data_IF_045605696825
#
_entry.id   IF_045605696825
#
_cell.length_a   1.000
_cell.length_b   1.000
_cell.length_c   1.000
_cell.angle_alpha   90.00
_cell.angle_beta   90.00
_cell.angle_gamma   90.00
#
_symmetry.space_group_name_H-M   'P 1'
#
loop_
_entity.id
_entity.type
_entity.pdbx_description
1 polymer ?
#
# COMPACT_ATOMS: atom_id res chain seq x y z
N UNK A 1 -0.09 16.18 10.13
CA UNK A 1 -0.42 15.50 9.25
C UNK A 1 -0.10 16.00 7.83
N UNK A 2 0.66 15.55 6.47
CA UNK A 2 0.45 16.34 5.51
C UNK A 2 -0.19 15.68 4.61
N UNK A 3 -1.30 16.04 3.89
CA UNK A 3 -2.25 16.00 2.84
C UNK A 3 -1.88 15.34 1.69
N UNK A 4 -2.47 14.23 0.68
CA UNK A 4 -1.87 14.38 -0.73
C UNK A 4 -1.43 15.49 -1.26
N UNK A 5 -0.86 15.59 -2.24
CA UNK A 5 -1.11 17.03 -3.40
C UNK A 5 -2.38 17.17 -3.98
N UNK A 6 -3.16 18.03 -4.37
CA UNK A 6 -4.33 17.56 -5.33
C UNK A 6 -3.59 17.45 -6.92
N UNK A 7 -5.04 16.45 -7.35
CA UNK A 7 -4.33 15.64 -8.32
C UNK A 7 -2.71 15.26 -8.81
N UNK A 8 -2.21 14.48 -7.47
CA UNK A 8 -1.07 13.52 -7.61
C UNK A 8 -0.84 12.60 -8.96
N UNK A 9 -1.83 12.08 -8.88
CA UNK A 9 -2.20 11.57 -10.11
C UNK A 9 -2.46 11.77 -11.67
N UNK A 10 -2.52 13.11 -11.84
CA UNK A 10 -1.71 13.60 -12.99
C UNK A 10 -0.57 13.58 -13.72
N UNK A 11 0.40 13.98 -12.17
CA UNK A 11 1.92 13.64 -12.72
C UNK A 11 2.50 12.06 -12.43
N UNK A 12 1.67 10.86 -12.47
CA UNK A 12 2.30 9.62 -12.77
C UNK A 12 2.12 9.45 -14.49
N UNK A 13 3.30 8.63 -14.80
CA UNK A 13 3.33 8.63 -15.92
C UNK A 13 2.94 7.23 -16.79
N UNK A 14 2.63 6.42 -15.87
CA UNK A 14 2.72 4.87 -16.05
C UNK A 14 1.17 4.20 -15.11
N UNK A 15 0.57 5.01 -14.34
CA UNK A 15 -0.72 4.90 -13.80
C UNK A 15 -1.91 6.11 -13.59
N UNK A 16 -2.96 5.40 -13.40
CA UNK A 16 -3.66 6.70 -13.42
C UNK A 16 -4.83 6.03 -12.42
N UNK A 17 -5.95 7.10 -12.10
CA UNK A 17 -7.12 6.75 -11.13
C UNK A 17 -7.72 5.33 -11.29
N UNK A 18 -8.51 5.00 -11.84
CA UNK A 18 -8.82 3.79 -12.45
C UNK A 18 -7.60 2.57 -11.62
N UNK A 19 -6.44 2.95 -12.26
CA UNK A 19 -6.01 2.13 -11.15
C UNK A 19 -5.58 2.37 -9.94
N UNK A 20 -5.69 2.73 -9.41
CA UNK A 20 -5.59 3.58 -7.78
C UNK A 20 -6.64 2.88 -7.20
N UNK A 21 -7.95 3.03 -7.49
CA UNK A 21 -9.44 2.37 -6.86
C UNK A 21 -9.26 0.94 -7.62
N UNK A 22 -9.20 0.41 -8.03
CA UNK A 22 -8.63 -1.37 -8.25
C UNK A 22 -7.45 -1.77 -7.23
N UNK A 23 -6.53 -1.16 -6.92
CA UNK A 23 -5.64 -1.17 -5.71
C UNK A 23 -6.27 -1.28 -4.32
N UNK A 24 -7.42 -0.09 -4.39
CA UNK A 24 -8.09 0.27 -3.30
C UNK A 24 -9.28 -0.92 -2.92
N UNK A 25 -9.80 -1.03 -4.04
CA UNK A 25 -11.11 -2.33 -3.81
C UNK A 25 -10.04 -3.69 -3.31
N UNK A 26 -8.63 -3.72 -3.69
CA UNK A 26 -7.98 -5.27 -3.49
C UNK A 26 -7.69 -4.64 -2.42
N UNK A 27 -6.94 -3.73 -1.15
CA UNK A 27 -6.77 -3.57 -0.72
C UNK A 27 -8.18 -3.45 0.57
N UNK A 28 -9.05 -3.22 0.32
CA UNK A 28 -10.63 -3.51 1.18
C UNK A 28 -10.34 -5.48 1.14
N UNK A 29 -10.54 -5.82 0.13
CA UNK A 29 -10.45 -7.51 0.22
C UNK A 29 -9.26 -8.13 1.32
N UNK A 30 -8.11 -7.56 0.79
CA UNK A 30 -6.69 -7.74 2.04
C UNK A 30 -7.10 -7.22 3.80
N UNK A 31 -8.10 -6.31 3.86
CA UNK A 31 -7.96 -6.09 4.95
C UNK A 31 -9.28 -6.81 6.01
N UNK A 32 -10.47 -7.21 5.07
CA UNK A 32 -11.51 -8.07 5.39
C UNK A 32 -10.72 -9.55 5.40
N UNK A 33 -9.76 -9.90 4.80
CA UNK A 33 -9.18 -11.28 5.18
C UNK A 33 -8.69 -11.27 6.38
N UNK A 34 -7.94 -10.51 6.70
CA UNK A 34 -6.85 -10.17 7.92
C UNK A 34 -7.93 -9.91 8.80
N UNK A 35 -9.20 -9.25 9.19
CA UNK A 35 -9.39 -8.40 9.88
C UNK A 35 -9.26 -6.96 10.51
N UNK A 36 -8.68 -6.31 9.80
CA UNK A 36 -7.73 -5.20 10.03
C UNK A 36 -8.73 -4.70 10.43
N UNK A 37 -8.79 -3.11 11.42
CA UNK A 37 -9.37 -2.30 11.85
C UNK A 37 -9.26 -1.14 10.54
N UNK A 38 -10.79 -0.35 10.49
CA UNK A 38 -11.12 0.84 9.35
C UNK A 38 -9.60 1.72 9.20
N UNK A 39 -9.02 2.19 10.54
CA UNK A 39 -8.14 2.68 11.04
C UNK A 39 -7.02 2.38 9.96
N UNK A 40 -6.77 1.22 10.00
CA UNK A 40 -5.75 0.27 9.72
C UNK A 40 -5.87 0.72 7.97
N UNK A 41 -6.72 0.59 7.58
CA UNK A 41 -7.03 0.51 5.94
C UNK A 41 -7.22 2.09 5.87
N UNK A 42 -7.50 2.93 6.75
CA UNK A 42 -7.75 4.30 5.90
C UNK A 42 -6.26 5.23 6.42
N UNK A 43 -5.39 4.46 7.30
CA UNK A 43 -3.85 4.70 7.37
C UNK A 43 -2.97 4.37 6.09
N UNK A 44 -3.37 3.05 5.90
CA UNK A 44 -2.81 2.50 4.45
C UNK A 44 -3.18 3.38 3.17
N UNK A 45 -4.47 3.61 2.71
CA UNK A 45 -4.72 4.82 1.54
C UNK A 45 -3.85 5.91 1.99
N UNK A 46 -3.83 6.64 2.96
CA UNK A 46 -3.44 7.75 2.90
C UNK A 46 -1.57 7.79 2.60
N UNK A 47 -1.13 6.43 3.16
CA UNK A 47 0.35 5.90 2.77
C UNK A 47 0.20 6.33 1.45
N UNK A 48 -0.26 5.23 0.54
CA UNK A 48 -0.82 4.88 -0.85
C UNK A 48 -0.19 6.50 -1.64
N UNK A 49 -1.22 7.39 -0.96
CA UNK A 49 -1.73 8.66 -2.09
C UNK A 49 -0.31 9.69 -1.59
N UNK A 50 0.07 9.50 -0.17
CA UNK A 50 1.46 10.24 -0.01
C UNK A 50 2.38 9.76 -0.94
N UNK A 51 3.02 8.71 -0.92
CA UNK A 51 3.66 7.72 -2.08
C UNK A 51 3.97 8.40 -3.15
N UNK A 52 2.33 7.97 -3.86
CA UNK A 52 2.10 8.14 -5.13
C UNK A 52 2.46 9.98 -5.46
N UNK A 53 2.01 10.39 -4.43
CA UNK A 53 1.80 12.47 -4.36
C UNK A 53 3.80 12.66 -4.73
N UNK A 54 4.82 11.93 -4.50
CA UNK A 54 6.29 12.04 -4.28
C UNK A 54 6.73 11.40 -5.28
N UNK A 55 6.65 10.03 -5.26
CA UNK A 55 7.41 9.31 -6.54
C UNK A 55 6.72 8.56 -7.51
N UNK A 56 7.36 8.25 -9.10
CA UNK A 56 6.75 7.89 -10.06
C UNK A 56 6.46 6.14 -9.92
N UNK A 57 5.43 5.60 -9.89
CA UNK A 57 5.04 3.97 -9.92
C UNK A 57 4.94 3.79 -11.13
N UNK A 58 4.99 2.14 -11.56
CA UNK A 58 5.50 1.85 -12.53
C UNK A 58 4.01 1.01 -12.23
N UNK A 59 2.65 0.61 -13.27
CA UNK A 59 1.98 -0.45 -12.85
C UNK A 59 2.10 -1.49 -12.49
N UNK A 60 3.53 -1.95 -12.88
CA UNK A 60 4.03 -3.15 -12.21
C UNK A 60 4.60 -3.51 -10.53
N UNK A 61 4.54 -2.25 -10.26
CA UNK A 61 4.84 -2.26 -8.23
C UNK A 61 4.00 -1.29 -7.99
N UNK A 62 2.79 -1.02 -8.37
CA UNK A 62 1.15 -0.32 -7.43
C UNK A 62 1.02 -1.42 -6.71
N UNK A 63 1.12 -2.62 -6.90
CA UNK A 63 0.47 -3.65 -5.62
C UNK A 63 1.16 -3.63 -4.75
N UNK A 64 2.90 -3.95 -5.34
CA UNK A 64 3.95 -3.43 -3.68
C UNK A 64 3.77 -2.70 -3.10
N UNK A 65 3.69 -1.05 -3.81
CA UNK A 65 3.52 0.06 -3.03
C UNK A 65 2.61 -0.58 -1.97
N UNK A 66 1.08 -0.55 -2.35
CA UNK A 66 -0.19 -1.14 -1.64
C UNK A 66 0.12 -2.32 -0.68
N UNK A 67 1.09 -3.24 -0.79
CA UNK A 67 0.75 -4.88 -0.13
C UNK A 67 1.66 -3.58 1.03
N UNK A 68 2.95 -3.00 0.87
CA UNK A 68 3.96 -2.62 2.17
C UNK A 68 3.32 -1.22 2.55
N UNK A 69 2.39 -0.46 2.29
CA UNK A 69 1.94 0.56 3.11
C UNK A 69 0.46 -0.22 3.97
N UNK A 70 -0.10 -1.39 3.49
CA UNK A 70 -1.11 -2.04 4.30
C UNK A 70 0.03 -2.74 5.39
N UNK A 71 1.28 -3.34 5.51
CA UNK A 71 2.08 -3.87 6.22
C UNK A 71 2.49 -2.67 7.56
N UNK A 72 2.95 -1.65 6.92
CA UNK A 72 3.20 -0.76 7.46
C UNK A 72 2.15 0.14 8.60
N UNK A 73 0.78 0.38 8.08
CA UNK A 73 -0.52 0.57 8.70
C UNK A 73 -0.74 -0.45 10.12
N UNK A 74 -0.91 -1.59 9.34
CA UNK A 74 -0.59 -2.79 10.54
C UNK A 74 -0.12 -2.64 11.37
N UNK A 75 1.24 -2.41 11.44
CA UNK A 75 2.69 -2.71 12.31
C UNK A 75 2.36 -1.30 13.43
N UNK A 76 1.44 -0.62 12.81
CA UNK A 76 1.12 1.40 13.39
C UNK A 76 -0.38 0.95 14.33
N UNK A 77 -1.38 0.25 13.90
CA UNK A 77 -2.95 0.44 14.30
C UNK A 77 -3.02 -0.90 15.01
N UNK A 78 -2.19 -2.07 14.42
CA UNK A 78 -2.98 -3.57 15.22
C UNK A 78 -2.27 -3.84 15.88
N UNK A 79 -2.65 -4.04 17.38
CA UNK A 79 -2.13 -4.69 18.44
C UNK A 79 -1.65 -6.07 18.34
N UNK A 80 -2.33 -7.41 17.14
CA UNK A 80 -1.42 -8.00 16.25
C UNK A 80 -1.31 -8.01 15.07
N UNK A 81 -0.63 -7.47 14.54
CA UNK A 81 -0.65 -7.20 12.92
C UNK A 81 -0.30 -8.55 12.54
N UNK A 82 -0.67 -8.97 11.19
CA UNK A 82 -0.04 -9.85 10.50
C UNK A 82 1.23 -9.87 10.04
N UNK A 83 2.01 -11.22 9.91
CA UNK A 83 3.33 -11.88 10.10
C UNK A 83 3.97 -11.43 8.56
N UNK A 84 4.87 -10.43 8.29
CA UNK A 84 5.40 -10.45 7.14
C UNK A 84 4.98 -11.31 5.76
N UNK A 85 5.30 -12.95 6.11
CA UNK A 85 5.15 -13.70 5.60
C UNK A 85 3.43 -13.74 4.71
N UNK A 86 2.46 -13.52 5.49
CA UNK A 86 1.14 -13.45 4.57
C UNK A 86 1.14 -12.20 4.35
N UNK A 87 1.42 -11.12 4.09
CA UNK A 87 1.77 -10.25 3.04
C UNK A 87 2.15 -10.27 1.94
N UNK A 88 3.24 -11.61 1.77
CA UNK A 88 3.83 -12.14 0.70
C UNK A 88 2.83 -12.81 -0.03
N UNK A 89 2.25 -13.90 0.64
CA UNK A 89 1.11 -14.85 0.52
C UNK A 89 0.41 -14.23 -0.24
N UNK A 90 -0.22 -13.00 0.17
CA UNK A 90 -1.60 -12.58 -0.08
C UNK A 90 -1.32 -12.27 -1.68
N UNK A 91 -0.26 -12.01 -2.06
CA UNK A 91 0.11 -11.13 -3.45
C UNK A 91 0.48 -12.02 -4.48
N UNK A 92 -0.16 -13.73 -4.18
CA UNK A 92 0.26 -14.66 -5.02
C UNK A 92 1.52 -15.07 -4.97
N UNK A 93 2.00 -14.74 -3.82
CA UNK A 93 3.69 -14.65 -4.09
C UNK A 93 4.26 -13.88 -4.97
N UNK A 94 3.68 -13.02 -5.75
CA UNK A 94 4.28 -11.83 -6.83
C UNK A 94 5.75 -11.46 -6.08
N UNK A 95 5.40 -11.29 -4.67
CA UNK A 95 6.44 -10.51 -3.93
C UNK A 95 7.08 -10.87 -2.93
N UNK A 96 8.57 -11.64 -3.51
CA UNK A 96 8.88 -12.22 -1.79
C UNK A 96 9.13 -11.22 -0.75
N UNK A 97 9.45 -11.52 0.95
CA UNK A 97 8.96 -9.92 1.90
C UNK A 97 10.59 -9.79 1.55
N UNK A 98 11.21 -10.02 1.15
CA UNK A 98 12.69 -9.15 1.22
C UNK A 98 12.12 -7.91 -0.25
N UNK A 99 11.30 -7.79 -0.95
CA UNK A 99 10.62 -7.07 -1.86
C UNK A 99 9.91 -5.70 -1.48
N UNK A 100 8.87 -6.10 -0.01
CA UNK A 100 8.20 -5.98 0.65
C UNK A 100 9.46 -4.63 1.72
N UNK A 101 10.17 -5.29 2.83
CA UNK A 101 10.70 -5.09 3.63
C UNK A 101 11.92 -3.70 2.78
N UNK A 102 12.34 -3.70 1.52
CA UNK A 102 12.90 -2.89 0.32
C UNK A 102 11.76 -1.29 0.25
N UNK A 103 10.86 -2.48 0.19
CA UNK A 103 9.73 -1.14 -0.50
C UNK A 103 9.46 -0.21 0.92
N UNK A 104 9.25 -0.91 2.37
CA UNK A 104 9.07 -0.17 3.07
C UNK A 104 10.02 0.97 3.23
N UNK A 105 11.20 0.54 3.32
CA UNK A 105 12.68 1.33 3.24
C UNK A 105 12.22 2.70 2.35
N UNK A 106 11.74 2.84 1.01
CA UNK A 106 11.25 3.83 0.87
C UNK A 106 10.04 4.55 0.93
N UNK A 107 9.49 3.79 1.00
CA UNK A 107 7.61 4.62 1.83
C UNK A 107 7.93 5.31 2.78
N UNK A 108 8.91 4.85 4.03
CA UNK A 108 8.97 5.37 5.05
C UNK A 108 10.09 6.50 5.34
N UNK A 109 10.52 6.49 3.90
CA UNK A 109 11.19 8.10 3.74
C UNK A 109 10.65 9.34 3.61
#
# INVERSE_FOLDING_TARGET
MYAPKMNFMEYQSDINSAMRTILVDWLIEVADEYKLNDETLFLCVQYVDRFLSTVNVTRSKLQLVGTTCMYVASKYEEMYPPALDEFSFITDNTYETKHILRMEQIVMK
#
